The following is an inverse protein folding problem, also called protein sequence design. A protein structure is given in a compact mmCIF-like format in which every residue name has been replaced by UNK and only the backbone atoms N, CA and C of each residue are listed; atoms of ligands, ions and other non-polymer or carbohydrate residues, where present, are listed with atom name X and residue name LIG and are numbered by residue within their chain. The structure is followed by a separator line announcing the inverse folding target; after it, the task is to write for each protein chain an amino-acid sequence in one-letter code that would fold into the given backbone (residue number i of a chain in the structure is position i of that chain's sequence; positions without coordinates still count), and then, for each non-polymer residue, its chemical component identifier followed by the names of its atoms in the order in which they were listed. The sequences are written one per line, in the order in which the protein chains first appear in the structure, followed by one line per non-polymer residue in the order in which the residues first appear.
data_IF_815038908926
#
_entry.id   IF_815038908926
#
_cell.length_a   1.000
_cell.length_b   1.000
_cell.length_c   1.000
_cell.angle_alpha   90.00
_cell.angle_beta   90.00
_cell.angle_gamma   90.00
#
_symmetry.space_group_name_H-M   'P 1'
#
loop_
_entity.id
_entity.type
_entity.pdbx_description
1 polymer ?
#
# COMPACT_ATOMS: atom_id res chain seq x y z
N UNK A 1 -6.26 7.37 -7.54
CA UNK A 1 -6.09 6.30 -6.57
C UNK A 1 -4.69 5.47 -6.72
N UNK A 2 -4.43 4.91 -5.22
CA UNK A 2 -3.22 4.35 -5.26
C UNK A 2 -3.79 3.21 -4.71
N UNK A 3 -2.94 1.96 -4.46
CA UNK A 3 -3.05 0.70 -3.36
C UNK A 3 -2.30 0.00 -3.32
N UNK A 4 -2.43 -0.75 -2.13
CA UNK A 4 -1.13 -2.08 -1.80
C UNK A 4 -1.35 -2.59 -0.19
N UNK A 5 -0.89 -3.14 0.13
CA UNK A 5 -0.87 -3.81 1.70
C UNK A 5 -0.75 -3.36 2.87
N UNK A 6 0.92 -2.03 2.33
CA UNK A 6 1.38 -1.91 3.24
C UNK A 6 1.49 -2.80 4.52
N UNK A 7 2.25 -3.27 4.27
CA UNK A 7 3.48 -4.68 5.41
C UNK A 7 4.81 -4.04 5.17
N UNK A 8 5.19 -3.68 6.07
CA UNK A 8 4.50 -1.72 6.27
C UNK A 8 4.39 -0.78 5.48
N UNK A 9 4.17 0.32 5.46
CA UNK A 9 4.42 1.27 4.18
C UNK A 9 5.59 2.05 4.86
N UNK A 10 6.24 2.31 3.63
CA UNK A 10 7.92 2.17 3.36
C UNK A 10 7.89 3.09 2.49
N UNK A 11 9.50 3.75 2.36
CA UNK A 11 9.68 4.81 1.36
C UNK A 11 9.36 5.10 -0.41
N UNK A 12 9.37 3.47 -0.65
CA UNK A 12 8.94 3.56 -2.04
C UNK A 12 7.33 3.59 -1.94
N UNK A 13 6.09 3.19 -1.15
CA UNK A 13 5.01 3.70 -1.05
C UNK A 13 5.19 5.03 -0.85
N UNK A 14 5.97 6.23 -0.16
CA UNK A 14 5.87 7.45 -0.23
C UNK A 14 6.24 7.92 -1.44
N UNK A 15 7.18 7.10 -2.29
CA UNK A 15 7.17 7.59 -3.78
C UNK A 15 5.73 7.79 -4.61
N UNK A 16 5.12 6.79 -4.66
CA UNK A 16 4.22 6.27 -5.20
C UNK A 16 2.78 7.41 -4.52
N UNK A 17 2.89 7.38 -3.45
CA UNK A 17 1.66 8.26 -2.96
C UNK A 17 1.63 9.91 -3.36
N UNK A 18 3.49 10.01 -3.33
CA UNK A 18 3.77 11.79 -3.88
C UNK A 18 3.22 11.48 -5.35
N UNK A 19 3.71 10.66 -6.00
CA UNK A 19 3.83 10.71 -7.43
C UNK A 19 1.82 10.73 -8.16
N UNK A 20 1.20 10.26 -7.34
CA UNK A 20 -0.41 10.18 -7.60
C UNK A 20 -0.84 11.58 -7.10
N UNK A 21 -0.28 11.61 -6.01
CA UNK A 21 -0.72 13.70 -5.04
C UNK A 21 -0.76 14.18 -5.73
N UNK A 22 0.77 14.61 -6.58
CA UNK A 22 1.04 15.42 -7.79
C UNK A 22 0.09 15.66 -8.87
N UNK A 23 -1.01 14.52 -8.88
CA UNK A 23 -1.53 14.66 -10.43
C UNK A 23 -3.24 14.60 -9.90
N UNK A 24 -3.43 14.71 -8.54
CA UNK A 24 -4.21 14.04 -8.52
C UNK A 24 -5.16 15.34 -7.01
N UNK A 25 -6.67 16.07 -6.84
CA UNK A 25 -6.79 16.82 -6.00
C UNK A 25 -6.44 15.91 -4.76
N UNK A 26 -7.68 14.89 -4.80
CA UNK A 26 -7.77 14.02 -3.78
C UNK A 26 -7.14 12.82 -3.94
N UNK A 27 -7.00 12.19 -3.41
CA UNK A 27 -6.43 10.92 -3.13
C UNK A 27 -6.81 9.48 -2.40
N UNK A 28 -7.11 8.53 -3.13
CA UNK A 28 -7.70 7.27 -2.55
C UNK A 28 -6.32 6.53 -2.57
N UNK A 29 -6.57 5.95 -0.84
CA UNK A 29 -5.23 4.71 -1.06
C UNK A 29 -6.13 3.70 -0.36
N UNK A 30 -6.33 2.67 -1.31
CA UNK A 30 -6.77 1.16 -1.44
C UNK A 30 -5.58 0.54 -0.22
N UNK A 31 -5.99 0.44 0.77
CA UNK A 31 -5.25 -1.02 1.64
C UNK A 31 -6.29 -2.14 1.23
N UNK A 32 -5.21 -3.24 0.73
CA UNK A 32 -5.62 -4.06 0.02
C UNK A 32 -5.34 -5.21 1.52
N UNK A 33 -6.02 -6.69 1.21
CA UNK A 33 -6.16 -7.47 2.20
C UNK A 33 -6.54 -6.83 3.23
N UNK A 34 -7.45 -6.05 3.78
CA UNK A 34 -7.93 -5.49 4.80
C UNK A 34 -8.76 -6.86 6.20
N UNK A 35 -9.17 -7.40 5.67
CA UNK A 35 -9.82 -8.50 6.43
C UNK A 35 -8.50 -9.74 5.97
N UNK A 36 -7.93 -10.24 7.49
CA UNK A 36 -6.92 -11.22 7.65
C UNK A 36 -7.81 -12.85 7.15
N UNK A 37 -9.05 -12.88 7.34
CA UNK A 37 -9.38 -14.39 6.95
C UNK A 37 -9.78 -14.58 6.27
N UNK A 38 -9.63 -13.50 4.91
CA UNK A 38 -9.91 -13.46 3.55
C UNK A 38 -8.65 -13.31 2.92
N UNK A 39 -7.27 -13.45 3.46
CA UNK A 39 -6.51 -13.20 2.49
C UNK A 39 -6.57 -15.05 1.90
N UNK A 40 -5.67 -15.10 0.54
CA UNK A 40 -5.84 -15.99 -0.34
C UNK A 40 -4.30 -16.22 -0.69
N UNK A 41 -3.84 -17.56 -0.95
CA UNK A 41 -2.63 -17.89 -1.54
C UNK A 41 -2.45 -16.95 -2.89
N UNK A 42 -1.68 -16.79 -3.61
CA UNK A 42 -1.58 -15.33 -5.04
C UNK A 42 -0.34 -16.32 -5.53
N UNK A 43 -0.56 -16.97 -6.74
CA UNK A 43 0.78 -17.51 -7.58
C UNK A 43 1.67 -17.04 -7.72
N UNK A 44 1.72 -15.85 -8.37
CA UNK A 44 2.68 -14.68 -8.50
C UNK A 44 3.42 -14.39 -7.33
N UNK A 45 2.95 -14.72 -6.48
CA UNK A 45 3.32 -14.01 -4.81
C UNK A 45 3.34 -15.07 -3.29
N UNK A 46 3.94 -16.72 -3.39
CA UNK A 46 3.57 -17.88 -2.69
C UNK A 46 3.94 -16.96 -1.80
N UNK A 47 4.15 -16.44 -0.77
CA UNK A 47 4.31 -15.93 0.63
C UNK A 47 3.56 -14.81 0.83
N UNK A 48 2.82 -14.15 -0.03
CA UNK A 48 1.67 -13.17 0.20
C UNK A 48 1.13 -13.36 1.17
N UNK A 49 0.44 -14.45 1.51
CA UNK A 49 -1.01 -15.04 2.10
C UNK A 49 -0.52 -15.35 3.76
N UNK A 50 0.63 -15.55 3.88
CA UNK A 50 1.14 -16.14 4.87
C UNK A 50 1.34 -14.91 6.32
N UNK A 51 0.94 -15.11 7.22
CA UNK A 51 1.13 -14.16 8.59
C UNK A 51 2.31 -13.50 8.48
N UNK A 52 3.35 -14.23 8.71
CA UNK A 52 4.70 -13.19 8.72
C UNK A 52 4.91 -12.20 7.22
N UNK A 53 3.76 -12.06 6.64
CA UNK A 53 4.25 -10.87 5.44
C UNK A 53 2.62 -10.08 5.30
N UNK A 54 1.74 -10.09 6.78
CA UNK A 54 1.06 -9.33 6.71
C UNK A 54 0.59 -9.01 8.79
N UNK A 55 2.00 -8.97 9.32
CA UNK A 55 1.70 -8.55 10.54
C UNK A 55 0.73 -7.68 11.46
N UNK A 56 0.71 -6.31 10.45
CA UNK A 56 -0.10 -5.26 10.55
C UNK A 56 -1.55 -5.60 10.38
N UNK A 57 -2.22 -4.88 11.67
CA UNK A 57 -4.37 -4.95 10.99
C UNK A 57 -4.37 -3.76 10.19
N UNK A 58 -5.49 -3.61 10.18
CA UNK A 58 -6.02 -2.68 9.05
C UNK A 58 -6.08 -1.24 9.59
N UNK A 59 -5.74 -1.13 10.91
CA UNK A 59 -6.37 0.30 11.86
C UNK A 59 -5.00 0.24 11.70
N UNK A 60 -4.03 -0.18 12.05
CA UNK A 60 -2.40 0.15 12.15
C UNK A 60 -2.03 0.51 10.70
N UNK A 61 -1.90 -0.24 9.55
CA UNK A 61 -1.61 0.18 8.11
C UNK A 61 -2.66 1.41 7.99
N UNK A 62 -3.55 1.86 8.36
CA UNK A 62 -4.55 3.48 8.06
C UNK A 62 -3.53 4.23 8.62
N UNK A 63 -3.00 3.96 10.06
CA UNK A 63 -2.12 4.98 10.57
C UNK A 63 -0.89 5.33 10.54
N UNK A 64 -0.55 4.08 9.41
CA UNK A 64 0.66 4.32 8.91
C UNK A 64 0.55 5.05 7.70
N UNK A 65 -0.63 5.14 6.21
CA UNK A 65 -1.07 5.71 5.74
C UNK A 65 -0.87 7.31 5.99
N UNK A 66 -1.96 7.84 7.02
CA UNK A 66 -1.62 8.68 7.60
C UNK A 66 -0.87 9.46 7.83
N UNK A 67 0.05 8.77 8.88
CA UNK A 67 1.26 9.48 9.19
C UNK A 67 2.37 9.44 8.05
N UNK A 68 2.25 8.83 7.20
CA UNK A 68 3.21 9.22 5.86
C UNK A 68 2.57 10.20 4.97
N UNK A 69 1.47 10.30 4.97
CA UNK A 69 0.57 11.01 4.29
C UNK A 69 1.29 12.67 4.71
N UNK A 70 1.21 12.99 6.25
CA UNK A 70 1.58 14.15 6.97
C UNK A 70 3.34 14.63 6.79
N UNK A 71 3.87 12.87 6.52
CA UNK A 71 5.55 13.24 6.75
C UNK A 71 5.50 14.05 5.41
N UNK A 72 4.77 13.45 4.15
CA UNK A 72 4.74 14.57 3.04
C UNK A 72 4.14 15.88 2.67
N UNK A 73 3.76 16.25 3.61
CA UNK A 73 2.47 17.62 3.61
C UNK A 73 1.77 17.69 2.99
N UNK A 74 1.18 16.11 2.86
CA UNK A 74 -0.11 16.10 2.21
C UNK A 74 -1.38 16.88 3.17
N UNK A 75 -2.32 17.56 2.66
CA UNK A 75 -3.62 17.66 3.28
C UNK A 75 -4.34 16.56 3.65
N UNK A 76 -4.61 15.99 5.30
CA UNK A 76 -5.00 14.98 5.45
C UNK A 76 -6.39 14.88 4.98
N UNK A 77 -7.25 15.89 4.79
CA UNK A 77 -8.53 15.85 4.14
C UNK A 77 -8.27 15.54 2.90
N UNK A 78 -7.36 15.88 1.94
CA UNK A 78 -7.57 14.80 0.55
C UNK A 78 -7.01 14.00 0.34
N UNK A 79 -6.82 13.15 1.23
CA UNK A 79 -6.22 11.59 1.48
C UNK A 79 -7.15 10.64 1.85
N UNK A 80 -7.84 10.04 1.23
CA UNK A 80 -8.95 9.05 1.45
C UNK A 80 -8.37 7.54 1.79
N UNK A 81 -7.94 6.94 3.04
CA UNK A 81 -7.71 5.87 3.20
C UNK A 81 -8.82 4.96 3.25
N UNK A 82 -8.94 3.71 2.24
CA UNK A 82 -10.35 2.81 2.50
C UNK A 82 -9.31 1.31 2.22
N UNK A 83 -10.48 0.54 2.56
CA UNK A 83 -9.92 -1.18 2.52
C UNK A 83 -10.35 -0.98 0.88
N UNK A 84 -9.57 -2.13 0.66
CA UNK A 84 -9.81 -2.23 -1.09
C UNK A 84 -9.93 -4.10 -1.47
N UNK A 85 -11.02 -4.67 -1.77
CA UNK A 85 -11.04 -6.20 -2.04
C UNK A 85 -10.60 -5.75 -3.30
N UNK A 86 -8.82 -5.51 -3.31
CA UNK A 86 -8.43 -5.92 -5.04
C UNK A 86 -8.32 -7.18 -5.47
N UNK A 87 -8.32 -8.50 -5.30
CA UNK A 87 -9.16 -9.61 -5.68
C UNK A 87 -10.03 -10.18 -6.05
N UNK A 88 -11.56 -8.58 -6.02
CA UNK A 88 -12.66 -9.34 -5.98
C UNK A 88 -12.97 -7.85 -6.97
N UNK A 89 -12.50 -7.98 -8.16
CA UNK A 89 -13.05 -6.85 -9.16
C UNK A 89 -14.32 -6.70 -9.03
N UNK A 90 -15.51 -7.38 -8.85
CA UNK A 90 -16.84 -7.00 -8.98
C UNK A 90 -16.98 -6.06 -7.70
N UNK A 91 -16.62 -6.24 -6.71
CA UNK A 91 -16.88 -5.39 -5.39
C UNK A 91 -16.32 -3.88 -5.28
N UNK A 92 -15.14 -3.68 -6.83
CA UNK A 92 -14.23 -2.26 -6.80
C UNK A 92 -15.72 -1.12 -6.59
N UNK A 93 -16.69 -1.29 -7.47
CA UNK A 93 -17.64 0.15 -7.63
C UNK A 93 -18.52 0.03 -6.33
N UNK A 94 -18.18 -0.29 -5.32
CA UNK A 94 -18.42 -0.23 -3.74
C UNK A 94 -17.93 0.07 -2.87
N UNK A 95 -16.48 0.32 -3.24
CA UNK A 95 -15.20 1.17 -2.71
C UNK A 95 -14.64 2.04 -3.62
N UNK A 96 -14.51 2.07 -4.61
CA UNK A 96 -13.97 3.43 -5.47
C UNK A 96 -15.39 4.20 -5.86
N UNK A 97 -14.84 5.83 -5.96
CA UNK A 97 -16.29 6.42 -6.07
C UNK A 97 -15.72 6.14 -8.04
N UNK A 98 -16.82 6.48 -8.81
CA UNK A 98 -16.56 6.54 -10.24
C UNK A 98 -15.56 7.69 -10.83
N UNK A 99 -15.19 7.52 -12.14
CA UNK A 99 -14.13 8.04 -12.46
C UNK A 99 -12.84 8.14 -11.78
N UNK A 100 -12.39 7.04 -10.80
CA UNK A 100 -10.96 7.65 -10.00
C UNK A 100 -10.39 6.88 -10.89
N UNK A 101 -9.41 7.36 -11.33
CA UNK A 101 -8.09 7.16 -12.26
C UNK A 101 -7.21 6.14 -10.42
N UNK A 102 -6.70 4.97 -11.65
CA UNK A 102 -6.18 3.86 -10.91
C UNK A 102 -4.58 4.30 -11.18
N UNK A 103 -3.88 4.80 -10.54
CA UNK A 103 -2.08 4.75 -10.42
C UNK A 103 -1.74 3.49 -10.32
N UNK A 104 -0.95 3.55 -10.97
CA UNK A 104 0.38 1.98 -10.86
C UNK A 104 1.24 1.81 -11.08
N UNK A 105 2.29 1.02 -10.00
CA UNK A 105 4.00 0.88 -10.42
C UNK A 105 3.98 -0.74 -11.21
N UNK A 106 4.89 -1.11 -11.80
CA UNK A 106 4.65 -2.05 -12.55
C UNK A 106 6.31 -2.21 -11.86
N UNK A 107 6.71 -3.36 -11.07
CA UNK A 107 7.82 -3.94 -10.85
C UNK A 107 7.76 -5.57 -10.73
N UNK A 108 6.60 -5.96 -11.15
CA UNK A 108 6.36 -7.08 -10.95
C UNK A 108 4.95 -8.10 -12.05
N UNK A 109 4.91 -9.49 -12.41
CA UNK A 109 4.12 -9.98 -13.51
C UNK A 109 2.56 -9.64 -12.46
N UNK A 110 2.43 -9.48 -11.22
CA UNK A 110 1.34 -8.93 -10.98
C UNK A 110 1.20 -7.65 -10.61
N UNK A 111 1.94 -6.89 -10.90
CA UNK A 111 1.74 -4.99 -11.45
C UNK A 111 0.92 -5.27 -12.85
N UNK A 112 1.16 -5.95 -13.90
CA UNK A 112 1.07 -6.01 -15.30
C UNK A 112 -0.66 -6.94 -14.87
N UNK A 113 -0.71 -7.36 -13.76
CA UNK A 113 -2.25 -8.41 -13.86
C UNK A 113 -3.22 -7.55 -13.29
N UNK A 114 -2.49 -6.39 -12.23
CA UNK A 114 -3.42 -5.60 -12.32
C UNK A 114 -3.73 -4.22 -13.02
N UNK A 115 -3.15 -3.92 -13.89
CA UNK A 115 -3.44 -3.40 -14.75
C UNK A 115 -4.44 -3.42 -15.68
N UNK A 116 -4.05 -5.25 -16.63
CA UNK A 116 -5.08 -5.87 -17.26
C UNK A 116 -6.64 -5.67 -16.16
N UNK A 117 -6.74 -6.21 -15.38
CA UNK A 117 -7.73 -6.37 -14.24
C UNK A 117 -8.79 -4.99 -14.75
N UNK A 118 -7.65 -3.52 -13.88
CA UNK A 118 -8.26 -2.21 -14.18
C UNK A 118 -8.89 -1.76 -15.35
N UNK A 119 -8.09 -2.19 -16.44
CA UNK A 119 -8.32 -1.65 -17.69
C UNK A 119 -9.72 -1.82 -17.68
N UNK A 120 -9.68 -3.63 -17.84
CA UNK A 120 -11.16 -4.60 -18.34
C UNK A 120 -12.12 -4.14 -16.84
N UNK A 121 -11.79 -3.38 -16.02
CA UNK A 121 -12.98 -3.04 -15.18
C UNK A 121 -13.40 -1.83 -15.81
N UNK A 122 -13.13 -1.50 -16.87
CA UNK A 122 -12.98 0.26 -17.25
C UNK A 122 -12.42 1.41 -16.34
N UNK A 123 -11.50 1.22 -15.76
CA UNK A 123 -11.19 2.33 -14.84
C UNK A 123 -9.96 2.85 -16.10
N UNK A 124 -9.65 4.34 -15.64
CA UNK A 124 -8.56 4.86 -16.16
C UNK A 124 -7.50 4.54 -15.24
N UNK A 125 -6.43 3.83 -15.64
CA UNK A 125 -5.21 3.58 -15.58
C UNK A 125 -3.66 4.44 -16.38
N UNK A 126 -3.08 4.93 -14.91
CA UNK A 126 -1.72 5.59 -15.80
C UNK A 126 -0.93 5.03 -14.54
N UNK A 127 0.11 4.86 -15.46
CA UNK A 127 1.54 3.50 -15.23
C UNK A 127 2.13 5.08 -14.26
N UNK A 128 3.29 4.69 -13.09
CA UNK A 128 4.10 6.06 -12.62
C UNK A 128 5.28 5.97 -13.13
N UNK A 129 5.70 4.62 -12.86
CA UNK A 129 7.54 3.83 -12.85
C UNK A 129 7.51 2.94 -13.89
N UNK A 130 7.28 3.04 -14.78
CA UNK A 130 8.02 2.01 -15.94
C UNK A 130 9.65 1.36 -15.97
N UNK A 131 9.61 0.69 -15.35
CA UNK A 131 10.72 -0.20 -16.36
C UNK A 131 11.96 0.21 -14.59
N UNK A 132 11.47 0.87 -13.96
CA UNK A 132 12.65 1.40 -12.38
C UNK A 132 12.35 0.17 -11.33
N UNK A 133 13.70 0.35 -10.86
CA UNK A 133 13.76 -0.77 -9.98
C UNK A 133 13.01 -0.57 -8.53
N UNK A 134 12.69 -1.38 -7.39
CA UNK A 134 11.85 -1.73 -6.31
C UNK A 134 13.49 -1.55 -5.33
N UNK A 135 13.12 -0.34 -5.13
CA UNK A 135 14.44 0.34 -4.11
C UNK A 135 14.20 -0.08 -2.75
N UNK A 136 12.72 -0.55 -2.09
CA UNK A 136 12.56 -0.70 -0.84
C UNK A 136 11.38 -1.55 -0.80
N UNK A 137 11.07 -2.61 0.06
CA UNK A 137 10.57 -3.56 -0.31
C UNK A 137 9.47 -4.04 1.15
N UNK A 138 8.62 -4.25 1.49
CA UNK A 138 8.03 -4.66 2.84
C UNK A 138 8.46 -6.01 3.04
N UNK A 139 9.26 -6.49 2.70
CA UNK A 139 9.91 -8.17 3.06
C UNK A 139 11.15 -7.33 3.87
N UNK A 140 11.95 -6.42 3.22
CA UNK A 140 13.27 -6.17 3.62
C UNK A 140 12.62 -4.78 5.11
N UNK A 141 12.12 -4.12 5.08
CA UNK A 141 11.92 -3.40 6.16
C UNK A 141 11.42 -4.68 7.36
N UNK A 142 10.50 -6.16 7.03
CA UNK A 142 10.58 -6.77 7.98
C UNK A 142 11.81 -7.50 8.64
N UNK A 143 12.36 -7.92 7.74
CA UNK A 143 13.47 -8.77 7.69
C UNK A 143 14.34 -7.81 8.71
N UNK A 144 14.67 -6.34 8.85
CA UNK A 144 15.78 -5.24 9.46
C UNK A 144 14.88 -5.23 11.12
N UNK A 145 13.45 -4.94 10.73
CA UNK A 145 12.70 -5.06 11.96
C UNK A 145 13.09 -6.44 13.05
N UNK A 146 12.71 -7.62 12.44
CA UNK A 146 12.92 -8.59 13.22
C UNK A 146 14.66 -9.24 13.49
N UNK A 147 15.70 -8.17 13.17
CA UNK A 147 16.95 -8.31 13.30
C UNK A 147 17.35 -7.36 14.35
N UNK A 148 15.96 -6.61 14.58
CA UNK A 148 16.90 -5.20 15.19
C UNK A 148 18.06 -4.44 14.18
N UNK A 149 18.12 -4.33 13.01
CA UNK A 149 18.81 -3.40 11.98
C UNK A 149 18.26 -2.32 11.87
N UNK A 150 18.79 -1.36 10.60
CA UNK A 150 18.21 -0.22 10.77
C UNK A 150 16.86 -0.05 9.60
N UNK A 151 15.74 -0.73 10.26
CA UNK A 151 14.65 -0.57 9.36
C UNK A 151 13.99 0.87 9.50
N UNK A 152 14.49 2.00 10.65
CA UNK A 152 13.79 2.98 10.24
C UNK A 152 14.17 3.94 8.77
N UNK A 153 14.95 3.82 8.33
CA UNK A 153 15.76 4.30 7.15
C UNK A 153 15.16 3.92 6.31
N UNK A 154 14.13 2.61 6.09
CA UNK A 154 13.67 2.19 5.05
C UNK A 154 12.09 2.65 5.21
N UNK A 155 11.68 3.20 6.24
CA UNK A 155 10.52 3.88 6.04
C UNK A 155 10.12 6.01 6.76
N UNK A 156 9.28 5.91 6.33
CA UNK A 156 9.14 7.53 6.75
C UNK A 156 8.84 7.78 8.04
N UNK A 157 9.12 9.00 8.98
CA UNK A 157 9.43 8.87 10.16
C UNK A 157 8.06 8.76 11.12
N UNK A 158 6.77 9.25 10.05
CA UNK A 158 5.36 9.10 11.08
C UNK A 158 5.28 7.80 11.03
N UNK A 159 5.98 6.66 9.91
CA UNK A 159 5.53 5.54 9.96
C UNK A 159 6.44 4.75 11.41
N UNK A 160 7.74 5.23 10.91
CA UNK A 160 8.74 4.35 12.50
C UNK A 160 7.82 4.41 13.78
N UNK A 161 7.00 6.37 13.77
CA UNK A 161 6.58 6.19 15.08
C UNK A 161 5.60 5.42 15.52
N UNK A 162 4.61 5.00 14.54
CA UNK A 162 3.56 4.15 14.56
C UNK A 162 4.04 2.76 15.14
N UNK A 163 4.80 2.06 13.86
CA UNK A 163 5.34 0.44 14.31
C UNK A 163 6.21 0.48 15.75
N UNK A 164 6.68 1.92 16.49
CA UNK A 164 7.07 1.58 17.81
C UNK A 164 6.07 2.05 18.53
N UNK A 165 4.88 2.08 18.43
CA UNK A 165 4.11 2.41 19.37
C UNK A 165 2.84 1.54 19.65
N UNK A 166 2.85 0.81 18.14
CA UNK A 166 2.21 -1.22 18.00
C UNK A 166 3.07 -1.94 18.75
N UNK A 167 4.68 -1.97 18.51
CA UNK A 167 4.90 -2.98 19.39
C UNK A 167 5.53 -2.67 21.30
N UNK A 168 4.89 -1.46 21.19
CA UNK A 168 5.05 -1.55 22.82
C UNK A 168 3.94 -1.74 23.40
N UNK A 169 2.44 -1.90 22.85
CA UNK A 169 1.15 -1.98 22.83
C UNK A 169 0.96 -3.78 22.99
N UNK A 170 2.01 -4.42 22.55
CA UNK A 170 2.09 -5.89 22.39
C UNK A 170 2.42 -6.53 23.58
N UNK A 171 3.33 -5.58 24.64
CA UNK A 171 3.82 -6.03 25.11
C UNK A 171 3.49 -5.88 26.44
#
# INVERSE_FOLDING_TARGET
MIHGRFQPFHLGHAEYLRGAAARSEDVFVGITNPDPMRIRPEPSDPLRHLPESNPWTYAERLLMVKAAAADLGLELARVHVIPFPVNEPKLWSAYVPDGVTQYIRLFSEWGGTKLERFRAAGYEVVVLDEGLEKRVSGAEVRAELRAGGDWESLVPPGVARVIRAVERATV
#
